data_IF_493788993878
#
_entry.id   IF_493788993878
#
_cell.length_a   1.000
_cell.length_b   1.000
_cell.length_c   1.000
_cell.angle_alpha   90.00
_cell.angle_beta   90.00
_cell.angle_gamma   90.00
#
_symmetry.space_group_name_H-M   'P 1'
#
loop_
_entity.id
_entity.type
_entity.pdbx_description
1 polymer ?
#
# COMPACT_ATOMS: atom_id res chain seq x y z
N UNK A 1 12.89 -23.47 1.54
CA UNK A 1 14.14 -22.03 1.90
C UNK A 1 14.71 -21.92 3.29
N UNK A 2 14.11 -21.66 4.50
CA UNK A 2 14.62 -22.16 5.79
C UNK A 2 16.00 -23.09 5.92
N UNK A 3 15.14 -24.10 5.02
CA UNK A 3 16.30 -25.43 5.25
C UNK A 3 17.49 -25.15 4.67
N UNK A 4 17.53 -24.37 3.41
CA UNK A 4 19.38 -23.97 2.60
C UNK A 4 20.00 -23.04 3.16
N UNK A 5 19.71 -21.94 4.29
CA UNK A 5 20.19 -20.76 4.72
C UNK A 5 20.43 -20.72 5.86
N UNK A 6 19.92 -22.01 6.49
CA UNK A 6 19.67 -22.46 8.15
C UNK A 6 19.70 -20.70 8.88
N UNK A 7 18.87 -20.67 8.68
CA UNK A 7 17.40 -19.33 9.21
C UNK A 7 16.98 -19.99 10.13
N UNK A 8 16.73 -19.18 11.15
CA UNK A 8 15.63 -19.56 12.10
C UNK A 8 13.94 -19.33 11.67
N UNK A 9 12.83 -18.71 12.21
CA UNK A 9 11.64 -18.81 11.83
C UNK A 9 11.39 -17.13 12.59
N UNK A 10 12.25 -16.57 13.77
CA UNK A 10 12.24 -15.89 14.17
C UNK A 10 12.87 -14.57 13.28
N UNK A 11 13.80 -15.06 12.56
CA UNK A 11 15.38 -13.99 11.61
C UNK A 11 14.12 -13.88 10.03
N UNK A 12 13.50 -15.32 10.08
CA UNK A 12 12.69 -14.92 9.39
C UNK A 12 11.34 -13.88 9.49
N UNK A 13 10.87 -14.18 10.20
CA UNK A 13 9.89 -13.31 11.18
C UNK A 13 10.63 -11.53 10.72
N UNK A 14 11.91 -11.34 11.29
CA UNK A 14 12.23 -10.02 11.25
C UNK A 14 12.06 -9.15 9.92
N UNK A 15 13.05 -10.24 9.43
CA UNK A 15 13.37 -10.33 7.74
C UNK A 15 12.17 -9.68 7.62
N UNK A 16 10.71 -9.99 7.45
CA UNK A 16 9.56 -9.75 7.34
C UNK A 16 8.64 -8.11 7.83
N UNK A 17 9.43 -7.71 8.82
CA UNK A 17 9.36 -6.09 9.26
C UNK A 17 9.93 -5.37 8.42
N UNK A 18 11.07 -5.95 7.65
CA UNK A 18 11.70 -4.90 6.59
C UNK A 18 10.90 -4.42 5.39
N UNK A 19 10.79 -3.33 4.99
CA UNK A 19 10.55 -2.34 3.67
C UNK A 19 10.77 -3.10 2.56
N UNK A 20 10.03 -3.43 1.32
CA UNK A 20 10.81 -3.93 0.80
C UNK A 20 10.77 -5.41 0.23
N UNK A 21 11.07 -5.86 0.74
CA UNK A 21 11.37 -7.93 0.49
C UNK A 21 9.88 -7.89 0.77
N UNK A 22 9.36 -8.15 2.36
CA UNK A 22 8.09 -8.36 2.48
C UNK A 22 6.98 -7.32 1.73
N UNK A 23 6.84 -6.69 1.10
CA UNK A 23 6.28 -5.82 0.67
C UNK A 23 5.70 -6.81 -0.82
N UNK A 24 6.46 -7.33 -1.20
CA UNK A 24 6.84 -8.27 -2.45
C UNK A 24 5.96 -9.59 -2.17
N UNK A 25 6.09 -10.30 -1.53
CA UNK A 25 5.93 -11.51 -0.83
C UNK A 25 4.13 -11.30 -0.03
N UNK A 26 4.02 -9.75 0.67
CA UNK A 26 2.75 -9.36 0.87
C UNK A 26 1.90 -8.75 -0.66
N UNK A 27 2.56 -8.83 -1.44
CA UNK A 27 1.64 -8.37 -2.88
C UNK A 27 1.76 -9.63 -3.45
N UNK A 28 2.03 -10.90 -3.94
CA UNK A 28 2.44 -12.22 -4.00
C UNK A 28 0.96 -12.90 -3.12
N UNK A 29 0.91 -12.83 -2.18
CA UNK A 29 0.53 -13.63 -1.28
C UNK A 29 -0.93 -12.72 -1.30
N UNK A 30 -1.76 -11.80 -1.10
CA UNK A 30 -2.44 -10.90 -1.02
C UNK A 30 -3.35 -10.94 -2.18
N UNK A 31 -2.67 -10.80 -3.85
CA UNK A 31 -3.19 -10.77 -4.79
C UNK A 31 -3.69 -12.12 -5.29
N UNK A 32 -2.40 -12.95 -5.17
CA UNK A 32 -2.63 -14.41 -6.15
C UNK A 32 -3.51 -15.20 -4.65
N UNK A 33 -3.39 -15.48 -4.09
CA UNK A 33 -4.50 -16.48 -2.59
C UNK A 33 -5.52 -15.69 -2.50
N UNK A 34 -5.92 -14.62 -2.65
CA UNK A 34 -7.19 -13.85 -1.78
C UNK A 34 -7.99 -13.21 -2.87
N UNK A 35 -7.29 -12.81 -3.82
CA UNK A 35 -8.26 -11.62 -4.75
C UNK A 35 -8.74 -12.32 -6.38
N UNK A 36 -7.73 -13.11 -7.00
CA UNK A 36 -7.53 -13.46 -7.76
C UNK A 36 -7.24 -12.83 -9.11
N UNK A 37 -6.74 -11.42 -8.73
CA UNK A 37 -6.91 -9.95 -9.64
C UNK A 37 -5.76 -10.16 -10.30
N UNK A 38 -5.35 -9.50 -11.68
CA UNK A 38 -4.54 -9.72 -12.77
C UNK A 38 -3.31 -8.74 -12.28
N UNK A 39 -2.44 -8.96 -12.33
CA UNK A 39 -0.94 -7.92 -11.69
C UNK A 39 -0.92 -6.97 -12.80
N UNK A 40 -0.69 -6.17 -13.42
CA UNK A 40 -0.42 -5.22 -14.30
C UNK A 40 1.54 -5.34 -14.59
N UNK A 41 1.19 -5.06 -15.90
CA UNK A 41 3.00 -4.42 -16.24
C UNK A 41 3.66 -3.75 -15.74
N UNK A 42 4.91 -3.92 -15.44
CA UNK A 42 6.02 -3.26 -14.79
C UNK A 42 5.83 -1.49 -14.52
N UNK A 43 5.77 -1.33 -15.70
CA UNK A 43 5.80 0.12 -16.46
C UNK A 43 4.79 0.59 -16.38
N UNK A 44 3.23 -0.09 -15.78
CA UNK A 44 2.14 0.63 -15.50
C UNK A 44 1.99 1.14 -14.44
N UNK A 45 0.98 2.30 -14.87
CA UNK A 45 0.87 3.39 -13.10
C UNK A 45 -0.34 2.85 -12.55
N UNK A 46 -0.61 1.74 -12.43
CA UNK A 46 -1.61 0.97 -11.39
C UNK A 46 -1.01 -0.25 -11.77
N UNK A 47 -1.16 -0.82 -10.27
CA UNK A 47 -0.47 -2.54 -9.91
C UNK A 47 -1.23 -3.48 -10.28
N UNK A 48 -2.92 -3.67 -10.18
CA UNK A 48 -3.51 -4.55 -10.06
C UNK A 48 -4.84 -3.97 -11.16
N UNK A 49 -5.10 -5.20 -11.29
CA UNK A 49 -6.62 -4.87 -12.27
C UNK A 49 -7.56 -6.16 -11.56
N UNK A 50 -9.15 -5.87 -11.12
CA UNK A 50 -9.62 -6.67 -10.42
C UNK A 50 -10.91 -7.62 -11.54
N UNK A 51 -11.44 -7.78 -11.71
CA UNK A 51 -12.83 -8.77 -12.13
C UNK A 51 -13.47 -8.06 -13.03
N UNK A 52 -13.69 -7.36 -12.65
CA UNK A 52 -14.91 -6.10 -13.20
C UNK A 52 -13.73 -4.81 -14.18
N UNK A 53 -12.46 -5.07 -13.64
CA UNK A 53 -11.28 -4.17 -14.92
C UNK A 53 -11.22 -3.09 -14.15
N UNK A 54 -11.48 -2.95 -13.02
CA UNK A 54 -11.42 -1.50 -12.33
C UNK A 54 -10.08 -1.79 -11.76
N UNK A 55 -8.99 -0.04 -11.74
CA UNK A 55 -7.60 -0.79 -11.33
C UNK A 55 -7.29 -0.47 -10.15
N UNK A 56 -6.46 -0.88 -9.12
CA UNK A 56 -5.62 -0.70 -8.03
C UNK A 56 -4.19 -0.35 -8.05
N UNK A 57 -3.97 0.30 -6.93
CA UNK A 57 -2.47 0.65 -6.26
C UNK A 57 -2.02 -0.95 -5.07
N UNK A 58 -1.03 -1.06 -4.99
CA UNK A 58 -0.87 -1.80 -4.01
C UNK A 58 -0.04 -0.95 -3.41
N UNK A 59 0.26 -1.15 -1.57
CA UNK A 59 0.92 -0.52 -0.80
C UNK A 59 1.11 -1.05 0.54
N UNK A 60 2.36 -1.33 1.22
CA UNK A 60 2.79 -1.85 2.00
C UNK A 60 2.57 -0.84 3.70
N UNK A 61 1.92 -0.82 4.34
CA UNK A 61 2.10 -0.21 5.54
C UNK A 61 3.20 -0.64 6.16
N UNK A 62 4.17 0.43 6.11
CA UNK A 62 5.67 0.27 6.84
C UNK A 62 5.56 1.05 8.34
N UNK A 63 6.38 0.64 9.35
CA UNK A 63 6.48 1.26 10.31
C UNK A 63 6.31 2.68 11.18
N UNK A 64 7.10 3.42 10.20
CA UNK A 64 6.75 4.98 9.94
C UNK A 64 5.45 5.03 9.33
N UNK A 65 4.79 4.92 8.37
CA UNK A 65 3.72 4.64 7.71
C UNK A 65 3.61 4.35 6.27
N UNK A 66 2.65 5.56 5.76
CA UNK A 66 2.07 4.85 4.35
C UNK A 66 1.61 6.78 3.62
N UNK A 67 3.00 6.48 2.12
CA UNK A 67 2.29 8.11 1.60
C UNK A 67 1.81 7.51 0.16
N UNK A 68 0.69 7.79 -0.20
CA UNK A 68 -0.68 7.68 -0.98
C UNK A 68 0.00 8.13 -2.46
N UNK A 69 0.96 9.01 -1.89
CA UNK A 69 0.75 9.44 -4.22
C UNK A 69 2.53 8.59 -4.63
N UNK A 70 2.57 8.50 -5.77
CA UNK A 70 3.38 8.29 -6.16
C UNK A 70 4.81 9.32 -6.14
N UNK A 71 5.84 9.16 -5.65
CA UNK A 71 7.23 9.55 -5.54
C UNK A 71 7.89 9.07 -6.79
N UNK A 72 7.71 9.60 -7.84
CA UNK A 72 9.04 9.45 -8.89
C UNK A 72 8.53 10.96 -9.44
N UNK A 73 9.08 12.11 -7.81
CA UNK A 73 10.04 13.50 -8.79
C UNK A 73 11.25 13.11 -7.48
N UNK A 74 12.47 12.84 -8.15
CA UNK A 74 13.81 12.68 -7.72
C UNK A 74 14.25 14.12 -7.16
N UNK A 75 13.60 15.40 -6.93
CA UNK A 75 14.35 16.22 -6.82
C UNK A 75 13.94 16.90 -5.33
N UNK A 76 15.25 17.35 -4.29
CA UNK A 76 14.52 17.59 -3.06
C UNK A 76 13.50 19.23 -2.63
N UNK A 77 12.74 19.72 -3.95
CA UNK A 77 12.54 20.74 -3.87
C UNK A 77 10.76 20.71 -4.30
N UNK A 78 10.61 19.15 -4.92
CA UNK A 78 8.90 18.82 -5.49
C UNK A 78 8.20 19.23 -3.94
N UNK A 79 7.21 20.32 -4.13
CA UNK A 79 6.37 20.32 -3.24
C UNK A 79 5.79 19.42 -3.45
N UNK A 80 4.40 19.03 -2.44
CA UNK A 80 3.28 17.89 -3.33
C UNK A 80 2.29 18.73 -4.46
N UNK A 81 2.15 17.73 -5.11
CA UNK A 81 1.62 18.37 -6.27
C UNK A 81 0.11 17.74 -6.35
N UNK A 82 -0.79 18.31 -5.50
CA UNK A 82 -1.91 18.05 -5.51
C UNK A 82 -2.92 17.77 -6.53
N UNK A 83 -2.79 18.37 -7.45
CA UNK A 83 -2.83 18.38 -8.90
C UNK A 83 -2.77 16.70 -9.21
N UNK A 84 -1.51 16.32 -9.16
CA UNK A 84 -1.20 15.20 -9.84
C UNK A 84 -1.70 13.53 -9.09
N UNK A 85 -2.29 13.63 -7.67
CA UNK A 85 -2.82 13.41 -7.07
C UNK A 85 -3.97 12.79 -7.52
N UNK A 86 -4.45 13.93 -7.35
CA UNK A 86 -6.32 13.84 -7.66
C UNK A 86 -6.44 13.60 -8.83
N UNK A 87 -5.31 14.03 -9.79
CA UNK A 87 -5.54 12.90 -11.25
C UNK A 87 -5.37 11.38 -11.43
N UNK A 88 -4.48 10.86 -10.39
CA UNK A 88 -4.16 9.68 -9.76
C UNK A 88 -5.07 8.96 -9.87
N UNK A 89 -6.11 9.76 -8.57
CA UNK A 89 -7.18 9.15 -7.55
C UNK A 89 -8.29 9.14 -8.65
N UNK A 90 -8.21 9.45 -9.77
CA UNK A 90 -9.41 9.18 -10.64
C UNK A 90 -9.35 8.38 -11.48
N UNK A 91 -8.67 7.92 -11.48
CA UNK A 91 -7.74 6.75 -13.06
C UNK A 91 -7.87 5.38 -11.21
N UNK A 92 -8.13 5.18 -10.10
CA UNK A 92 -7.87 4.31 -9.71
C UNK A 92 -9.26 4.01 -9.30
N UNK A 93 -9.75 2.44 -9.09
CA UNK A 93 -10.76 2.28 -7.82
C UNK A 93 -10.24 2.69 -6.60
N UNK A 94 -8.84 1.87 -6.11
CA UNK A 94 -8.54 2.16 -4.78
C UNK A 94 -7.42 1.62 -4.42
N UNK A 95 -7.00 1.82 -3.35
CA UNK A 95 -5.57 1.25 -2.75
C UNK A 95 -5.62 -0.27 -2.13
N UNK A 96 -5.16 -1.58 -2.52
CA UNK A 96 -4.99 -2.51 -1.35
C UNK A 96 -3.71 -2.20 -0.81
N UNK A 97 -3.88 -2.09 0.54
CA UNK A 97 -2.85 -1.52 2.04
C UNK A 97 -2.50 -3.28 2.75
N UNK A 98 -1.54 -3.52 2.88
CA UNK A 98 -0.96 -4.74 3.61
C UNK A 98 -0.08 -4.10 4.83
N UNK A 99 -0.34 -4.29 5.88
CA UNK A 99 0.30 -4.05 7.25
C UNK A 99 1.40 -5.44 7.10
N UNK A 100 2.63 -5.24 6.85
CA UNK A 100 3.78 -5.90 7.04
C UNK A 100 3.99 -6.37 8.46
N UNK A 101 3.88 -5.66 9.21
CA UNK A 101 4.10 -5.67 10.46
C UNK A 101 3.40 -6.32 11.07
N UNK A 102 2.33 -7.46 10.69
CA UNK A 102 0.91 -8.06 11.31
C UNK A 102 1.22 -9.55 10.86
N UNK A 103 2.53 -9.52 10.10
CA UNK A 103 2.93 -10.77 9.52
C UNK A 103 3.61 -11.80 11.07
N UNK A 104 2.99 -13.11 11.05
CA UNK A 104 2.57 -14.22 9.98
C UNK A 104 0.88 -14.15 8.98
N UNK A 105 0.23 -12.77 9.86
CA UNK A 105 -1.32 -12.72 9.70
C UNK A 105 -1.56 -11.97 8.31
N UNK A 106 -0.99 -11.14 8.10
CA UNK A 106 -0.61 -9.83 7.53
C UNK A 106 -2.47 -9.89 6.83
N UNK A 107 -2.36 -8.02 7.57
CA UNK A 107 -3.75 -8.02 7.91
C UNK A 107 -3.66 -7.18 6.43
N UNK A 108 -5.02 -6.74 5.54
CA UNK A 108 -5.29 -6.40 4.45
C UNK A 108 -6.36 -5.61 4.53
N UNK A 109 -6.15 -4.30 3.85
CA UNK A 109 -7.31 -3.31 3.79
C UNK A 109 -7.44 -2.72 2.03
N UNK A 110 -8.58 -3.15 1.82
CA UNK A 110 -8.99 -1.91 0.49
C UNK A 110 -9.63 -0.37 0.79
N UNK A 111 -8.89 0.20 -0.13
CA UNK A 111 -9.44 1.52 0.36
C UNK A 111 -10.14 2.58 -0.84
N UNK A 112 -11.18 3.20 -1.27
CA UNK A 112 -11.59 3.37 -2.09
C UNK A 112 -10.84 4.63 -2.60
N UNK A 113 -10.60 5.04 -3.50
CA UNK A 113 -10.67 6.60 -3.76
C UNK A 113 -11.76 7.36 -3.46
N UNK A 114 -12.68 7.57 -3.31
CA UNK A 114 -13.46 7.92 -2.73
C UNK A 114 -13.54 8.50 -0.88
N UNK A 115 -13.13 7.03 -0.51
CA UNK A 115 -12.42 7.26 0.93
C UNK A 115 -11.17 8.14 1.04
N UNK A 116 -10.58 8.02 0.41
CA UNK A 116 -9.06 8.32 0.63
C UNK A 116 -9.13 10.30 -0.05
N UNK A 117 -10.01 10.53 -0.99
CA UNK A 117 -10.68 11.96 -1.84
C UNK A 117 -10.80 12.92 -0.15
N UNK A 118 -12.17 11.99 0.64
CA UNK A 118 -12.94 12.26 1.42
C UNK A 118 -12.17 12.56 2.82
N UNK A 119 -10.67 11.17 2.91
CA UNK A 119 -9.70 12.04 4.05
C UNK A 119 -8.77 13.03 3.86
N UNK A 120 -8.54 13.56 2.76
CA UNK A 120 -7.97 14.57 1.73
C UNK A 120 -8.55 16.02 1.83
N UNK A 121 -9.76 15.79 1.86
CA UNK A 121 -10.35 16.84 1.74
C UNK A 121 -10.25 17.56 3.55
N UNK A 122 -10.81 16.22 4.02
CA UNK A 122 -10.91 16.63 6.07
C UNK A 122 -9.62 16.97 6.68
N UNK A 123 -8.68 16.66 5.36
CA UNK A 123 -6.45 17.12 6.07
C UNK A 123 -6.72 15.98 7.13
N UNK A 124 -7.22 14.82 7.25
CA UNK A 124 -7.02 13.90 7.61
C UNK A 124 -5.23 13.08 7.16
N UNK A 125 -5.63 13.69 5.90
CA UNK A 125 -3.94 13.01 5.22
C UNK A 125 -2.76 14.48 5.31
N UNK A 126 -1.80 13.83 5.94
CA UNK A 126 -0.68 14.84 6.07
C UNK A 126 -0.33 15.30 4.47
N UNK A 127 0.42 17.25 4.82
CA UNK A 127 0.63 17.84 3.42
C UNK A 127 1.59 16.99 2.50
N UNK A 128 2.05 15.43 2.41
CA UNK A 128 2.60 15.26 1.37
C UNK A 128 1.79 13.77 1.28
N UNK A 129 0.58 13.29 1.45
CA UNK A 129 -0.74 12.48 1.69
C UNK A 129 0.21 11.15 2.53
N UNK A 130 0.93 11.89 3.43
CA UNK A 130 1.77 10.82 4.29
C UNK A 130 0.77 10.38 5.78
N UNK A 131 0.53 9.36 6.07
CA UNK A 131 -0.10 8.96 7.24
C UNK A 131 0.81 8.49 7.84
N UNK A 132 0.92 8.75 9.27
CA UNK A 132 1.72 7.30 10.20
C UNK A 132 0.83 6.43 10.21
N UNK A 133 1.69 4.77 10.67
CA UNK A 133 0.67 3.68 10.60
C UNK A 133 -0.29 3.37 12.09
N UNK A 134 -0.06 3.87 12.63
CA UNK A 134 -0.89 4.60 14.48
C UNK A 134 -1.86 5.47 13.57
N UNK A 135 -2.24 6.21 12.73
CA UNK A 135 -3.34 7.15 13.02
C UNK A 135 -3.98 6.21 11.58
N UNK A 136 -3.37 5.79 10.41
CA UNK A 136 -3.67 5.26 9.30
C UNK A 136 -4.72 3.81 9.69
N UNK A 137 -4.51 3.11 10.98
CA UNK A 137 -5.07 1.89 11.82
C UNK A 137 -6.18 2.28 11.91
N UNK A 138 -6.57 3.32 12.74
CA UNK A 138 -7.75 4.23 13.49
C UNK A 138 -8.36 4.22 11.90
N UNK A 139 -8.04 5.43 11.43
CA UNK A 139 -9.07 5.68 10.20
C UNK A 139 -9.64 4.14 9.45
N UNK A 140 -8.97 3.67 9.23
CA UNK A 140 -8.86 2.02 8.59
C UNK A 140 -10.15 1.43 9.50
N UNK A 141 -10.31 1.64 11.18
CA UNK A 141 -11.35 1.14 11.68
C UNK A 141 -12.46 2.21 12.04
N UNK A 142 -12.41 3.23 11.74
CA UNK A 142 -13.04 4.47 11.06
C UNK A 142 -14.12 4.32 10.17
N UNK A 143 -13.54 3.66 9.35
CA UNK A 143 -14.39 3.79 7.65
C UNK A 143 -16.11 3.67 7.82
N UNK A 144 -16.75 2.90 8.64
CA UNK A 144 -17.99 2.47 8.99
C UNK A 144 -18.83 4.06 8.26
#
# INVERSE_FOLDING_TARGET
MAKGMDVTEAEIHEFFKIPGAAADLAEMAVVRKLMGWRRAAKASWHDYIDDQGKRWKFRSIAASGLRFNASKRRCARDRFAEAGFQRQLSQLEGFVLADVFTFPRLDVHLVETKTLRRWHAERRLGASTYVSRKKLLRMLKERN
#
